data_IF_965099978475
#
_entry.id   IF_965099978475
#
_cell.length_a   1.000
_cell.length_b   1.000
_cell.length_c   1.000
_cell.angle_alpha   90.00
_cell.angle_beta   90.00
_cell.angle_gamma   90.00
#
_symmetry.space_group_name_H-M   'P 1'
#
loop_
_entity.id
_entity.type
_entity.pdbx_description
1 polymer ?
#
# COMPACT_ATOMS: atom_id res chain seq x y z
N UNK A 1 -13.37 3.47 -9.30
CA UNK A 1 -13.80 2.91 -8.48
C UNK A 1 -14.88 3.87 -7.48
N UNK A 2 -15.96 3.60 -7.21
CA UNK A 2 -16.88 3.84 -6.16
C UNK A 2 -16.25 3.76 -4.45
N UNK A 3 -16.43 5.25 -4.22
CA UNK A 3 -15.77 5.43 -2.83
C UNK A 3 -16.06 4.58 -1.66
N UNK A 4 -17.05 3.89 -1.95
CA UNK A 4 -17.13 2.88 -0.75
C UNK A 4 -16.43 1.79 -1.41
N UNK A 5 -15.82 1.27 -2.20
CA UNK A 5 -15.30 0.59 -2.66
C UNK A 5 -13.97 0.82 -2.32
N UNK A 6 -13.48 1.73 -2.19
CA UNK A 6 -12.44 2.83 -2.11
C UNK A 6 -11.97 2.44 -0.35
N UNK A 7 -12.87 2.54 -0.33
CA UNK A 7 -12.77 2.20 1.62
C UNK A 7 -12.22 0.61 1.91
N UNK A 8 -13.09 0.42 1.16
CA UNK A 8 -12.27 -1.55 1.11
C UNK A 8 -11.29 -1.82 0.45
N UNK A 9 -10.93 -1.35 -0.37
CA UNK A 9 -9.60 -1.06 -0.82
C UNK A 9 -8.25 -0.71 -0.05
N UNK A 10 -8.49 0.37 0.79
CA UNK A 10 -7.79 0.91 1.60
C UNK A 10 -7.34 0.00 2.94
N UNK A 11 -8.37 -0.99 3.35
CA UNK A 11 -8.36 -1.68 4.58
C UNK A 11 -7.20 -3.14 4.20
N UNK A 12 -7.32 -3.26 2.68
CA UNK A 12 -6.78 -4.17 2.12
C UNK A 12 -4.60 -3.86 1.95
N UNK A 13 -4.73 -2.97 1.59
CA UNK A 13 -3.51 -1.77 1.32
C UNK A 13 -3.22 -1.40 2.69
N UNK A 14 -3.80 -0.86 4.01
CA UNK A 14 -2.98 -0.84 5.12
C UNK A 14 -3.17 -1.93 6.30
N UNK A 15 -3.32 -3.02 5.47
CA UNK A 15 -3.26 -4.82 6.09
C UNK A 15 -1.53 -4.67 6.35
N UNK A 16 -0.81 -4.51 7.19
CA UNK A 16 1.15 -5.10 7.41
C UNK A 16 1.15 -6.40 6.42
N UNK A 17 0.68 -7.31 6.33
CA UNK A 17 0.99 -8.54 5.70
C UNK A 17 0.40 -8.72 4.26
N UNK A 18 -0.83 -7.95 3.90
CA UNK A 18 -1.45 -8.05 2.20
C UNK A 18 -0.30 -6.95 1.49
N UNK A 19 0.70 -7.45 0.97
CA UNK A 19 1.26 -6.75 -0.03
C UNK A 19 0.59 -7.01 -1.79
N UNK A 20 1.04 -6.46 -2.84
CA UNK A 20 0.57 -6.98 -4.01
C UNK A 20 0.25 -7.95 -4.31
N UNK A 21 1.10 -9.39 -4.33
CA UNK A 21 0.64 -10.47 -4.58
C UNK A 21 -0.30 -10.94 -3.71
N UNK A 22 -0.56 -10.86 -2.58
CA UNK A 22 -1.71 -11.26 -1.55
C UNK A 22 -3.14 -10.79 -2.10
N UNK A 23 -2.91 -9.14 -2.22
CA UNK A 23 -4.16 -8.28 -2.54
C UNK A 23 -4.32 -9.44 -3.99
N UNK A 24 -3.82 -9.10 -5.05
CA UNK A 24 -4.76 -9.53 -6.01
C UNK A 24 -4.72 -11.42 -6.13
N UNK A 25 -4.39 -11.80 -5.46
CA UNK A 25 -5.00 -13.09 -5.01
C UNK A 25 -6.50 -13.39 -4.24
N UNK A 26 -6.48 -12.35 -3.12
CA UNK A 26 -7.80 -12.22 -2.25
C UNK A 26 -8.85 -11.56 -4.03
N UNK A 27 -8.48 -10.60 -4.34
CA UNK A 27 -8.86 -10.04 -5.43
C UNK A 27 -9.72 -10.89 -6.37
N UNK A 28 -8.63 -11.73 -7.10
CA UNK A 28 -9.07 -12.86 -7.82
C UNK A 28 -10.12 -13.92 -7.49
N UNK A 29 -9.87 -14.16 -6.39
CA UNK A 29 -11.03 -15.49 -5.36
C UNK A 29 -12.36 -14.43 -5.40
N UNK A 30 -12.21 -13.40 -4.28
CA UNK A 30 -13.37 -12.48 -3.96
C UNK A 30 -14.10 -11.44 -5.18
N UNK A 31 -12.68 -11.38 -5.90
CA UNK A 31 -14.06 -10.41 -7.35
C UNK A 31 -14.10 -8.95 -6.90
N UNK A 32 -13.91 -8.21 -5.94
CA UNK A 32 -14.19 -7.31 -5.07
C UNK A 32 -13.27 -6.73 -3.29
N UNK A 33 -12.89 -5.58 -3.23
CA UNK A 33 -12.17 -5.14 -1.85
C UNK A 33 -13.32 -5.43 -1.37
N UNK A 34 -14.69 -5.03 -0.95
CA UNK A 34 -15.83 -5.22 -0.20
C UNK A 34 -15.81 -7.05 0.04
N UNK A 35 -15.90 -7.43 -1.07
CA UNK A 35 -15.92 -9.13 -0.85
C UNK A 35 -15.23 -9.83 0.30
N UNK A 36 -13.52 -9.61 -0.76
CA UNK A 36 -12.91 -9.67 0.61
C UNK A 36 -13.25 -9.79 1.74
N UNK A 37 -13.69 -7.80 2.25
CA UNK A 37 -14.00 -7.74 3.86
C UNK A 37 -14.72 -8.34 4.08
N UNK A 38 -15.68 -8.48 3.79
CA UNK A 38 -17.01 -9.32 4.23
C UNK A 38 -16.68 -10.96 4.29
N UNK A 39 -15.48 -11.58 3.69
CA UNK A 39 -15.40 -12.87 3.44
C UNK A 39 -15.02 -13.29 4.59
N UNK A 40 -14.97 -14.72 5.11
CA UNK A 40 -14.72 -15.59 6.47
C UNK A 40 -13.27 -15.95 6.73
N UNK A 41 -12.68 -15.60 7.77
CA UNK A 41 -11.40 -16.03 8.16
C UNK A 41 -10.87 -17.12 7.42
N UNK A 42 -11.96 -18.10 7.29
CA UNK A 42 -11.26 -19.38 6.64
C UNK A 42 -10.78 -19.57 5.49
N UNK A 43 -11.92 -18.87 4.81
CA UNK A 43 -11.65 -18.53 3.51
C UNK A 43 -10.18 -17.70 2.97
N UNK A 44 -9.42 -16.61 3.64
CA UNK A 44 -8.93 -15.84 4.01
C UNK A 44 -7.70 -16.88 4.20
N UNK A 45 -7.35 -18.04 5.30
CA UNK A 45 -6.22 -18.27 5.57
C UNK A 45 -6.43 -19.62 3.96
N UNK A 46 -7.14 -20.00 3.32
CA UNK A 46 -7.09 -20.78 2.28
C UNK A 46 -6.51 -20.50 1.28
N UNK A 47 -6.62 -18.72 1.04
CA UNK A 47 -6.40 -17.62 -0.32
C UNK A 47 -5.13 -17.25 0.64
N UNK A 48 -4.66 -16.71 1.02
CA UNK A 48 -3.38 -16.04 1.78
C UNK A 48 -2.33 -16.67 2.87
N UNK A 49 -2.87 -17.67 3.56
CA UNK A 49 -2.37 -18.15 4.82
C UNK A 49 -2.71 -18.01 6.07
N UNK A 50 -2.45 -18.03 6.96
CA UNK A 50 -2.47 -18.02 8.45
C UNK A 50 -2.17 -16.26 8.49
N UNK A 51 -0.83 -16.52 8.84
CA UNK A 51 -0.38 -14.72 9.09
C UNK A 51 -1.01 -13.77 8.44
N UNK A 52 -1.02 -14.00 7.53
CA UNK A 52 -2.15 -12.88 6.24
C UNK A 52 -3.74 -12.56 6.90
N UNK A 53 -3.85 -14.26 7.38
CA UNK A 53 -5.80 -14.01 7.53
C UNK A 53 -5.63 -13.52 9.15
N UNK A 54 -4.81 -13.49 9.88
CA UNK A 54 -4.53 -13.43 10.89
C UNK A 54 -4.52 -11.88 11.33
N UNK A 55 -3.90 -11.07 10.29
CA UNK A 55 -3.92 -9.70 10.41
C UNK A 55 -5.26 -9.11 9.69
N UNK A 56 -5.72 -9.51 8.86
CA UNK A 56 -6.65 -9.24 8.24
C UNK A 56 -7.99 -9.47 9.84
N UNK A 57 -7.72 -10.24 10.16
CA UNK A 57 -9.10 -10.31 11.27
C UNK A 57 -8.80 -9.37 12.48
N UNK A 58 -7.34 -8.86 12.43
CA UNK A 58 -7.00 -7.91 14.09
C UNK A 58 -7.58 -6.80 13.09
N UNK A 59 -6.96 -6.64 11.91
CA UNK A 59 -7.41 -5.15 11.45
C UNK A 59 -9.19 -4.69 11.62
N UNK A 60 -9.65 -6.02 10.97
CA UNK A 60 -11.52 -6.09 10.82
C UNK A 60 -12.02 -6.04 12.51
N UNK A 61 -11.49 -6.39 13.40
CA UNK A 61 -11.87 -6.15 14.63
C UNK A 61 -11.73 -4.96 14.91
N UNK A 62 -10.38 -4.12 14.81
CA UNK A 62 -10.22 -3.06 15.51
C UNK A 62 -11.28 -1.99 15.18
N UNK A 63 -11.32 -2.16 13.99
CA UNK A 63 -12.06 -1.10 13.38
C UNK A 63 -11.36 0.41 13.13
N UNK A 64 -9.71 0.42 13.30
CA UNK A 64 -9.19 1.95 13.20
C UNK A 64 -9.09 2.47 12.13
N UNK A 65 -9.03 0.93 10.85
CA UNK A 65 -8.78 1.72 9.90
C UNK A 65 -10.04 2.33 8.81
N UNK A 66 -11.23 2.40 9.64
CA UNK A 66 -11.92 2.89 9.18
C UNK A 66 -11.92 4.85 9.17
N UNK A 67 -11.56 4.61 10.65
CA UNK A 67 -11.05 6.15 11.18
C UNK A 67 -9.67 6.58 10.83
N UNK A 68 -8.85 6.43 10.50
CA UNK A 68 -7.34 6.23 9.84
C UNK A 68 -8.07 6.80 7.97
N UNK A 69 -8.81 5.61 7.47
CA UNK A 69 -9.46 6.11 6.24
C UNK A 69 -9.79 7.58 6.29
N UNK A 70 -10.67 7.85 7.61
CA UNK A 70 -11.57 9.26 7.20
C UNK A 70 -10.31 9.98 6.91
N UNK A 71 -9.26 10.00 8.34
CA UNK A 71 -8.14 11.00 8.26
C UNK A 71 -7.28 11.39 7.53
N UNK A 72 -7.01 10.49 6.23
CA UNK A 72 -6.16 10.60 5.02
C UNK A 72 -6.19 11.98 4.08
N UNK A 73 -7.08 12.61 4.56
CA UNK A 73 -7.11 13.99 3.89
C UNK A 73 -7.04 15.22 4.92
N UNK A 74 -7.14 15.08 6.24
CA UNK A 74 -6.96 15.80 7.13
C UNK A 74 -4.98 15.72 7.64
N UNK A 75 -4.74 14.54 7.01
CA UNK A 75 -3.28 14.21 7.34
C UNK A 75 -2.67 14.47 5.98
N UNK A 76 -3.05 15.01 4.90
CA UNK A 76 -2.67 15.58 3.84
C UNK A 76 -1.88 14.18 2.84
N UNK A 77 -2.40 13.22 3.46
CA UNK A 77 -1.71 11.85 2.81
C UNK A 77 -2.92 11.32 1.77
N UNK A 78 -2.51 10.93 0.27
CA UNK A 78 -3.38 10.74 -0.85
C UNK A 78 -2.86 9.29 -0.77
N UNK A 79 -4.12 8.45 -1.45
CA UNK A 79 -3.91 6.88 -1.53
C UNK A 79 -4.42 7.20 -2.93
N UNK A 80 -3.75 5.71 -3.55
CA UNK A 80 -4.08 5.76 -5.18
C UNK A 80 -4.01 4.35 -5.42
N UNK A 81 -4.77 4.15 -5.77
CA UNK A 81 -4.69 2.40 -6.44
C UNK A 81 -4.17 2.06 -7.67
N UNK A 82 -3.54 0.96 -8.24
CA UNK A 82 -2.68 1.18 -9.13
C UNK A 82 -3.58 1.08 -10.30
N UNK A 83 -4.41 0.84 -10.14
CA UNK A 83 -5.51 0.96 -11.46
C UNK A 83 -6.12 2.46 -12.27
N UNK A 84 -5.65 3.09 -10.99
CA UNK A 84 -5.86 4.54 -11.16
C UNK A 84 -5.36 5.53 -12.22
N UNK A 85 -5.94 6.53 -12.67
CA UNK A 85 -5.03 7.23 -13.12
C UNK A 85 -3.83 8.32 -12.49
N UNK A 86 -2.40 8.20 -12.64
CA UNK A 86 -1.65 9.03 -11.60
C UNK A 86 -0.78 7.41 -11.25
N UNK A 87 -0.85 6.37 -11.10
CA UNK A 87 0.03 5.65 -10.54
C UNK A 87 1.44 5.78 -11.29
N UNK A 88 2.11 5.48 -10.91
CA UNK A 88 3.52 5.61 -10.71
C UNK A 88 3.96 4.41 -12.28
N UNK A 89 3.66 4.35 -13.76
CA UNK A 89 4.35 3.19 -14.50
C UNK A 89 5.63 2.60 -14.28
N UNK A 90 6.60 3.42 -13.93
CA UNK A 90 8.00 2.37 -13.53
C UNK A 90 7.96 1.20 -12.20
N UNK A 91 6.65 2.03 -11.16
CA UNK A 91 6.08 1.29 -10.04
C UNK A 91 5.42 -0.01 -10.27
N UNK A 92 4.56 0.30 -11.60
CA UNK A 92 3.35 -1.17 -12.05
C UNK A 92 4.21 -1.55 -12.68
N UNK A 93 5.18 -1.65 -13.21
CA UNK A 93 6.11 -2.53 -14.03
C UNK A 93 7.30 -3.45 -13.17
N UNK A 94 7.44 -2.93 -11.69
CA UNK A 94 7.97 -4.21 -10.98
C UNK A 94 7.55 -5.59 -11.10
N UNK A 95 8.04 -6.84 -10.72
CA UNK A 95 7.78 -8.44 -10.79
C UNK A 95 6.71 -8.16 -9.62
N UNK A 96 6.65 -7.18 -8.70
CA UNK A 96 5.69 -7.24 -7.55
C UNK A 96 4.73 -6.17 -7.21
N UNK A 97 4.22 -5.30 -8.30
CA UNK A 97 3.60 -4.16 -8.09
C UNK A 97 2.79 -3.87 -6.68
N UNK A 98 2.64 -2.81 -5.72
CA UNK A 98 1.76 -3.15 -4.65
C UNK A 98 0.52 -2.36 -4.98
N UNK A 99 -0.82 -3.15 -4.71
CA UNK A 99 -2.20 -3.12 -5.19
C UNK A 99 -2.65 -1.37 -4.91
N UNK A 100 -2.01 -0.58 -3.70
CA UNK A 100 -2.04 0.82 -3.68
C UNK A 100 -0.77 1.58 -2.92
N UNK A 101 -0.88 2.48 -3.01
CA UNK A 101 0.16 3.66 -2.49
C UNK A 101 -0.28 4.59 -1.90
N UNK A 102 0.23 5.07 -1.02
CA UNK A 102 0.34 6.60 0.34
C UNK A 102 1.38 7.03 0.08
N UNK A 103 0.89 8.33 -0.22
CA UNK A 103 2.08 9.67 -0.51
C UNK A 103 1.67 10.70 0.00
N UNK A 104 2.49 11.52 0.18
CA UNK A 104 2.11 13.29 0.50
C UNK A 104 2.96 13.71 -0.47
N UNK A 105 2.17 15.09 -0.75
CA UNK A 105 2.54 15.76 -1.72
C UNK A 105 2.52 15.78 -2.99
N UNK A 106 3.55 15.64 -3.83
CA UNK A 106 3.33 15.75 -5.39
C UNK A 106 4.00 14.84 -6.29
N UNK A 107 3.45 13.35 -6.81
CA UNK A 107 4.58 12.49 -7.23
C UNK A 107 5.09 12.88 -8.20
N UNK A 108 6.25 12.38 -8.79
CA UNK A 108 7.13 12.79 -9.27
C UNK A 108 6.31 12.24 -10.90
N UNK A 109 7.04 13.22 -11.93
CA UNK A 109 6.74 12.77 -13.58
C UNK A 109 7.58 12.00 -13.69
N UNK A 110 6.61 10.77 -15.07
CA UNK A 110 7.16 9.80 -15.16
C UNK A 110 8.58 9.86 -15.80
N UNK A 111 8.68 10.95 -16.77
CA UNK A 111 9.93 11.08 -17.54
C UNK A 111 10.94 12.26 -16.44
N UNK A 112 10.90 11.99 -15.52
CA UNK A 112 11.64 12.72 -14.58
C UNK A 112 12.91 11.85 -14.67
N UNK A 113 13.92 12.51 -14.46
CA UNK A 113 15.11 11.20 -14.28
C UNK A 113 15.18 11.05 -12.98
N UNK A 114 15.49 9.57 -12.22
CA UNK A 114 14.95 8.98 -11.12
C UNK A 114 16.73 8.72 -10.32
N UNK A 115 16.98 8.52 -9.43
CA UNK A 115 17.78 8.14 -8.76
C UNK A 115 17.36 7.02 -7.34
N UNK A 116 18.08 6.23 -7.24
CA UNK A 116 18.13 5.36 -5.88
C UNK A 116 18.67 5.89 -4.96
N UNK A 117 18.45 5.90 -4.00
CA UNK A 117 19.61 6.09 -2.40
C UNK A 117 19.08 4.77 -1.51
N UNK A 118 19.98 3.68 -1.52
CA UNK A 118 19.78 2.85 -0.77
C UNK A 118 20.71 2.83 0.24
N UNK A 119 20.45 2.12 1.29
CA UNK A 119 20.76 1.82 2.64
C UNK A 119 20.51 0.67 3.62
N UNK A 120 21.32 0.24 4.52
CA UNK A 120 21.04 -0.32 5.87
C UNK A 120 19.76 0.88 6.42
N UNK A 121 19.15 0.06 7.22
CA UNK A 121 17.95 0.59 8.12
C UNK A 121 18.97 1.11 9.22
N UNK A 122 19.45 0.59 9.91
CA UNK A 122 20.77 1.19 10.65
C UNK A 122 21.64 1.17 10.02
N UNK A 123 21.54 2.84 9.66
CA UNK A 123 23.06 3.66 8.69
C UNK A 123 24.06 3.72 9.62
N UNK A 124 25.82 3.57 9.44
CA UNK A 124 26.07 4.75 9.76
C UNK A 124 26.00 6.33 9.86
N UNK A 125 26.77 7.21 10.94
CA UNK A 125 27.06 8.54 10.83
C UNK A 125 27.34 9.18 9.11
N UNK A 126 28.42 8.62 9.23
CA UNK A 126 28.62 8.78 7.46
C UNK A 126 27.88 8.37 6.44
N UNK A 127 26.93 7.22 6.65
CA UNK A 127 25.76 6.84 5.45
C UNK A 127 24.62 7.94 5.73
N UNK A 128 24.31 8.82 6.71
CA UNK A 128 23.20 9.11 6.59
C UNK A 128 23.70 11.16 6.44
N UNK A 129 25.24 11.09 7.02
CA UNK A 129 25.50 12.47 5.99
C UNK A 129 25.43 12.16 4.57
N UNK A 130 26.01 11.36 4.12
CA UNK A 130 25.84 11.22 2.88
C UNK A 130 24.36 11.35 1.78
N UNK A 131 23.63 10.83 2.55
CA UNK A 131 22.35 10.45 1.88
C UNK A 131 21.63 12.13 2.00
N UNK A 132 21.98 12.80 2.79
CA UNK A 132 21.37 13.71 3.43
C UNK A 132 21.36 15.11 2.40
N UNK A 133 23.40 15.06 2.06
CA UNK A 133 23.96 15.69 0.97
C UNK A 133 23.02 14.98 0.16
N UNK A 134 22.73 14.24 -0.35
CA UNK A 134 23.11 13.85 -1.92
C UNK A 134 20.96 14.08 -2.28
N UNK A 135 20.50 14.01 -1.08
CA UNK A 135 18.46 14.22 -0.90
C UNK A 135 18.71 15.98 -1.60
N UNK A 136 19.79 16.81 -0.87
CA UNK A 136 19.85 18.16 -0.98
C UNK A 136 19.90 18.86 -2.52
N UNK A 137 20.56 18.01 -3.45
CA UNK A 137 20.90 18.19 -4.43
C UNK A 137 20.25 17.58 -5.68
N UNK A 138 18.95 16.64 -5.21
CA UNK A 138 18.11 15.85 -6.23
C UNK A 138 16.99 16.67 -6.00
#
# INVERSE_FOLDING_TARGET
MAEEERKYAYFLCSTYTIGGVRAERLLARFGSPRAVYEAEAEEWRECVGNSAAEALERQKKSGEWEQEYGQLSEQQIHFLLREEKGFPGKLAEIPDPPYGIFYRGKLPDENEPAVAVIGARECSEYGRYVAEELGQYL
#
